data_IF_959962673986
#
_entry.id   IF_959962673986
#
_cell.length_a   1.000
_cell.length_b   1.000
_cell.length_c   1.000
_cell.angle_alpha   90.00
_cell.angle_beta   90.00
_cell.angle_gamma   90.00
#
_symmetry.space_group_name_H-M   'P 1'
#
loop_
_entity.id
_entity.type
_entity.pdbx_description
1 polymer ?
#
# COMPACT_ATOMS: atom_id res chain seq x y z
N UNK A 1 -0.80 -0.93 9.61
CA UNK A 1 0.83 -1.92 8.94
C UNK A 1 1.45 -0.92 8.84
N UNK A 2 2.95 -1.38 8.68
CA UNK A 2 4.08 -0.35 9.00
C UNK A 2 4.91 -1.05 8.25
N UNK A 3 5.36 -0.42 7.13
CA UNK A 3 6.77 -0.68 6.34
C UNK A 3 7.72 0.11 6.05
N UNK A 4 8.83 -0.05 6.42
CA UNK A 4 10.22 1.14 6.40
C UNK A 4 11.36 0.40 6.12
N UNK A 5 12.17 1.10 5.65
CA UNK A 5 13.42 0.93 4.88
C UNK A 5 13.51 1.02 3.44
N UNK A 6 13.74 0.05 2.82
CA UNK A 6 14.33 -0.05 1.66
C UNK A 6 13.88 -1.37 0.90
N UNK A 7 12.86 -1.56 0.24
CA UNK A 7 12.16 -2.74 -0.49
C UNK A 7 12.71 -2.69 -1.93
N UNK A 8 13.57 -3.60 -2.50
CA UNK A 8 14.36 -3.92 -3.74
C UNK A 8 14.55 -5.46 -4.08
N UNK A 9 12.87 -5.97 -3.76
CA UNK A 9 13.28 -7.81 -4.10
C UNK A 9 12.71 -7.97 -5.26
N UNK A 10 12.95 -9.44 -6.14
CA UNK A 10 12.85 -9.74 -7.24
C UNK A 10 10.77 -9.77 -7.09
N UNK A 11 10.17 -10.47 -8.21
CA UNK A 11 9.25 -10.68 -7.96
C UNK A 11 8.36 -11.49 -7.26
N UNK A 12 9.11 -12.37 -7.26
CA UNK A 12 8.21 -13.62 -6.36
C UNK A 12 8.58 -13.52 -4.29
N UNK A 13 9.98 -12.53 -4.64
CA UNK A 13 10.16 -12.41 -3.26
C UNK A 13 9.00 -11.23 -2.52
N UNK A 14 8.12 -11.19 -3.08
CA UNK A 14 7.22 -10.21 -2.67
C UNK A 14 5.88 -10.73 -2.27
N UNK A 15 5.42 -12.20 -2.55
CA UNK A 15 4.69 -13.17 -1.67
C UNK A 15 4.33 -13.26 -0.17
N UNK A 16 4.98 -13.04 0.61
CA UNK A 16 5.17 -12.97 1.56
C UNK A 16 3.85 -11.65 2.16
N UNK A 17 4.94 -10.17 1.35
CA UNK A 17 4.37 -9.43 1.79
C UNK A 17 3.28 -8.70 0.72
N UNK A 18 2.39 -9.93 -0.25
CA UNK A 18 1.24 -9.99 -0.62
C UNK A 18 0.52 -10.74 0.46
N UNK A 19 0.64 -11.72 0.92
CA UNK A 19 -0.02 -12.57 1.39
C UNK A 19 -0.56 -11.57 2.98
N UNK A 20 0.61 -11.09 3.36
CA UNK A 20 0.11 -10.17 4.70
C UNK A 20 -0.37 -9.26 4.30
N UNK A 21 -0.51 -8.82 3.66
CA UNK A 21 -2.03 -7.37 2.88
C UNK A 21 -3.12 -8.25 2.97
N UNK A 22 -3.09 -9.57 2.08
CA UNK A 22 -4.68 -9.92 2.38
C UNK A 22 -5.06 -10.64 3.14
N UNK A 23 -3.83 -11.40 4.22
CA UNK A 23 -4.74 -11.51 5.72
C UNK A 23 -5.08 -10.22 6.38
N UNK A 24 -4.56 -9.14 6.19
CA UNK A 24 -4.87 -7.75 7.16
C UNK A 24 -6.56 -7.28 6.37
N UNK A 25 -6.41 -7.30 4.94
CA UNK A 25 -8.21 -7.14 4.42
C UNK A 25 -9.02 -8.53 5.21
N UNK A 26 -8.69 -9.62 4.84
CA UNK A 26 -9.48 -10.92 5.55
C UNK A 26 -10.12 -10.99 7.08
N UNK A 27 -9.27 -9.94 7.70
CA UNK A 27 -9.10 -10.02 9.03
C UNK A 27 -10.85 -9.40 9.33
N UNK A 28 -11.07 -8.24 8.36
CA UNK A 28 -12.10 -7.47 8.47
C UNK A 28 -12.05 -6.45 9.70
N UNK A 29 -11.77 -5.08 9.48
CA UNK A 29 -11.67 -4.16 10.10
C UNK A 29 -12.74 -2.97 9.99
N UNK A 30 -12.72 -1.73 10.63
CA UNK A 30 -13.81 -0.79 10.47
C UNK A 30 -13.08 0.09 9.10
N UNK A 31 -11.61 0.23 9.38
CA UNK A 31 -10.79 0.65 8.50
C UNK A 31 -8.86 -0.05 8.63
N UNK A 32 -8.45 0.62 7.31
CA UNK A 32 -7.34 -0.24 7.78
C UNK A 32 -5.87 1.10 6.88
N UNK A 33 -5.18 0.98 7.93
CA UNK A 33 -3.77 2.28 8.16
C UNK A 33 -2.58 1.40 7.28
N UNK A 34 -2.33 1.68 6.30
CA UNK A 34 -1.08 1.19 5.84
C UNK A 34 0.11 2.27 5.74
N UNK A 35 0.94 2.52 6.66
CA UNK A 35 1.88 3.53 7.31
C UNK A 35 3.15 3.15 6.68
N UNK A 36 3.20 3.99 5.47
CA UNK A 36 4.88 3.97 4.37
C UNK A 36 6.04 4.96 4.75
N UNK A 37 5.27 5.87 5.49
CA UNK A 37 6.51 7.17 5.61
C UNK A 37 7.88 6.63 5.55
N UNK A 38 7.94 5.66 6.50
CA UNK A 38 9.84 5.51 6.50
C UNK A 38 10.19 4.77 5.47
N UNK A 39 9.15 3.66 4.37
CA UNK A 39 9.91 3.27 3.15
C UNK A 39 10.11 3.87 2.01
N UNK A 40 11.61 4.48 2.28
CA UNK A 40 12.16 5.08 1.59
C UNK A 40 12.64 4.91 -0.10
N UNK A 41 12.58 3.54 -0.13
CA UNK A 41 12.72 3.27 -1.75
C UNK A 41 11.94 2.03 -1.83
N UNK A 42 11.06 1.60 -2.71
CA UNK A 42 9.99 0.74 -3.27
C UNK A 42 10.48 0.26 -5.10
N UNK A 43 10.76 -0.78 -5.69
CA UNK A 43 11.15 -0.95 -6.83
C UNK A 43 9.79 -1.10 -7.61
N UNK A 44 9.16 -1.21 -8.82
CA UNK A 44 8.31 -1.43 -9.41
C UNK A 44 7.49 -2.52 -9.63
N UNK A 45 7.98 -3.74 -9.22
CA UNK A 45 7.32 -4.82 -8.71
C UNK A 45 6.81 -4.80 -7.14
N UNK A 46 7.30 -4.43 -6.49
CA UNK A 46 6.39 -4.00 -5.41
C UNK A 46 5.46 -2.86 -5.27
N UNK A 47 5.80 -1.73 -5.99
CA UNK A 47 4.64 -0.96 -6.54
C UNK A 47 3.69 -1.65 -6.95
N UNK A 48 3.30 -2.81 -8.11
CA UNK A 48 2.55 -3.95 -8.34
C UNK A 48 1.58 -4.47 -7.59
N UNK A 49 2.37 -5.15 -6.41
CA UNK A 49 1.95 -5.43 -5.07
C UNK A 49 0.80 -4.25 -4.36
N UNK A 50 1.22 -3.26 -4.35
CA UNK A 50 0.30 -2.23 -3.92
C UNK A 50 -1.22 -2.18 -4.57
N UNK A 51 -0.73 -1.73 -6.31
CA UNK A 51 -1.13 -1.61 -6.82
C UNK A 51 -2.42 -3.08 -6.81
N UNK A 52 -2.15 -4.63 -6.63
CA UNK A 52 -3.11 -5.20 -6.58
C UNK A 52 -4.12 -5.42 -5.15
N UNK A 53 -3.15 -4.99 -3.94
CA UNK A 53 -3.60 -5.05 -3.15
C UNK A 53 -4.74 -3.94 -3.36
N UNK A 54 -4.83 -2.75 -3.47
CA UNK A 54 -5.55 -1.77 -3.86
C UNK A 54 -6.82 -2.09 -4.74
N UNK A 55 -6.95 -3.54 -5.72
CA UNK A 55 -8.11 -4.05 -6.15
C UNK A 55 -8.21 -5.14 -5.32
N UNK A 56 -8.07 -5.90 -4.56
CA UNK A 56 -8.25 -7.15 -3.99
C UNK A 56 -9.06 -6.27 -2.60
N UNK A 57 -8.98 -5.38 -1.91
CA UNK A 57 -9.66 -4.32 -0.98
C UNK A 57 -10.73 -4.01 -1.72
N UNK A 58 -10.64 -3.44 -2.76
CA UNK A 58 -12.38 -2.91 -3.45
C UNK A 58 -13.11 -4.56 -3.67
N UNK A 59 -12.95 -5.71 -3.71
CA UNK A 59 -13.52 -6.81 -3.99
C UNK A 59 -13.69 -7.68 -2.53
N UNK A 60 -13.21 -6.94 -1.90
CA UNK A 60 -13.25 -7.83 -0.28
C UNK A 60 -14.21 -6.67 0.35
N UNK A 61 -14.46 -5.85 0.15
CA UNK A 61 -15.99 -4.99 0.62
C UNK A 61 -15.09 -3.26 0.23
N UNK A 62 -15.87 -1.95 0.79
CA UNK A 62 -15.72 -1.24 0.92
C UNK A 62 -15.31 -0.65 2.37
N UNK A 63 -13.77 -1.52 2.51
CA UNK A 63 -12.99 -0.95 3.94
C UNK A 63 -12.78 0.02 3.64
N UNK A 64 -12.54 1.40 4.43
CA UNK A 64 -11.57 2.31 4.31
C UNK A 64 -10.21 2.41 4.36
N UNK A 65 -9.69 2.74 3.73
CA UNK A 65 -7.78 2.32 3.81
C UNK A 65 -7.48 3.60 3.85
N UNK A 66 -6.01 4.03 4.44
CA UNK A 66 -5.49 4.90 4.73
C UNK A 66 -4.35 5.29 4.30
N UNK A 67 -3.25 5.32 3.96
CA UNK A 67 -2.23 5.35 3.24
C UNK A 67 -1.37 6.69 3.48
N UNK A 68 -0.71 6.24 4.72
CA UNK A 68 0.32 7.67 5.21
C UNK A 68 1.65 7.17 4.33
N UNK A 69 2.33 8.19 3.59
CA UNK A 69 2.65 8.68 3.25
C UNK A 69 3.85 9.60 3.09
N UNK A 70 5.18 9.82 2.88
CA UNK A 70 6.21 10.69 3.03
C UNK A 70 6.21 11.66 1.59
N UNK A 71 5.87 13.65 2.18
CA UNK A 71 6.30 14.07 1.13
C UNK A 71 7.72 14.45 0.07
N UNK A 72 8.51 13.80 1.44
CA UNK A 72 9.86 14.10 0.69
C UNK A 72 10.45 12.67 0.00
N UNK A 73 9.68 12.06 -0.01
CA UNK A 73 10.12 10.81 -1.07
C UNK A 73 9.64 10.41 -2.28
N UNK A 74 9.96 10.66 -3.67
CA UNK A 74 9.76 11.59 -4.61
C UNK A 74 8.52 10.14 -5.12
N UNK A 75 8.62 8.48 -5.47
CA UNK A 75 7.91 7.56 -5.90
C UNK A 75 6.71 7.65 -4.56
N UNK A 76 6.52 8.16 -3.48
CA UNK A 76 5.14 7.67 -2.65
C UNK A 76 4.50 9.21 -3.19
N UNK A 77 4.87 10.29 -3.15
CA UNK A 77 4.29 11.75 -4.02
C UNK A 77 3.53 11.21 -5.64
N UNK A 78 4.79 10.63 -6.42
CA UNK A 78 4.35 10.17 -7.58
C UNK A 78 3.24 8.89 -7.42
N UNK A 79 3.34 7.90 -7.11
CA UNK A 79 2.76 6.76 -7.22
C UNK A 79 1.66 6.37 -6.27
N UNK A 80 1.53 6.67 -5.30
CA UNK A 80 0.24 6.19 -4.06
C UNK A 80 -1.06 7.03 -4.62
N UNK A 81 -0.82 7.99 -5.18
CA UNK A 81 -2.12 8.87 -5.27
C UNK A 81 -3.00 7.97 -6.72
N UNK A 82 -2.03 7.12 -7.12
CA UNK A 82 -2.77 5.96 -8.64
C UNK A 82 -3.44 5.04 -7.52
N UNK A 83 -3.38 4.53 -6.12
CA UNK A 83 -4.00 3.66 -5.63
C UNK A 83 -5.38 4.08 -5.76
N UNK A 84 -6.11 5.24 -5.99
CA UNK A 84 -7.57 5.66 -5.97
C UNK A 84 -7.95 5.08 -7.35
N UNK A 85 -7.09 5.25 -7.81
CA UNK A 85 -7.48 4.31 -9.40
C UNK A 85 -8.15 3.07 -9.62
N UNK A 86 -7.93 2.51 -8.48
CA UNK A 86 -8.39 1.50 -8.02
C UNK A 86 -9.04 0.55 -7.42
N UNK A 87 -9.20 2.09 -6.08
CA UNK A 87 -9.90 1.60 -5.16
C UNK A 87 -10.11 2.88 -4.95
N UNK A 88 -11.55 3.58 -5.41
CA UNK A 88 -12.17 4.80 -4.45
C UNK A 88 -12.44 5.20 -2.96
N UNK A 89 -11.73 3.98 -1.96
CA UNK A 89 -12.31 4.15 -0.73
C UNK A 89 -10.56 4.28 0.20
N UNK A 90 -9.84 4.47 -0.46
CA UNK A 90 -8.30 4.29 -0.69
C UNK A 90 -8.47 6.18 -0.46
N UNK A 91 -7.60 6.64 0.97
CA UNK A 91 -6.79 7.72 1.33
C UNK A 91 -5.65 7.92 1.34
N UNK A 92 -5.11 8.67 0.53
CA UNK A 92 -3.18 9.11 0.60
C UNK A 92 -2.99 10.43 1.55
N UNK A 93 -2.57 10.13 2.59
CA UNK A 93 -2.38 11.05 3.63
C UNK A 93 -0.89 11.45 3.70
N UNK A 94 -0.40 12.29 3.02
CA UNK A 94 1.20 12.94 2.77
C UNK A 94 1.42 13.99 4.37
N UNK A 95 2.36 13.12 5.42
CA UNK A 95 3.10 13.31 6.88
C UNK A 95 4.08 14.14 6.20
N UNK A 96 4.15 15.54 6.99
CA UNK A 96 5.80 16.60 7.00
C UNK A 96 6.80 15.87 7.29
#
# INVERSE_FOLDING_TARGET
MHFEGVLRLDVSEYDPIAELLDLALKKGSDSLTLKLVDLTFLNSSGLNVLYKFAISARKQGDTPIVVRAAKNVPWQVKSLPNLKKFNRNIEVVFDD
#
